data_IF_459874869103
#
_entry.id   IF_459874869103
#
_cell.length_a   1.000
_cell.length_b   1.000
_cell.length_c   1.000
_cell.angle_alpha   90.00
_cell.angle_beta   90.00
_cell.angle_gamma   90.00
#
_symmetry.space_group_name_H-M   'P 1'
#
loop_
_entity.id
_entity.type
_entity.pdbx_description
1 polymer ?
#
# COMPACT_ATOMS: atom_id res chain seq x y z
N UNK A 1 4.60 13.86 16.06
CA UNK A 1 4.64 14.49 14.32
C UNK A 1 5.99 15.40 14.47
N UNK A 2 6.04 16.38 15.34
CA UNK A 2 6.94 17.50 15.24
C UNK A 2 9.00 16.58 15.93
N UNK A 3 8.37 15.55 16.34
CA UNK A 3 9.73 14.62 17.05
C UNK A 3 10.16 13.88 16.02
N UNK A 4 9.50 13.72 14.82
CA UNK A 4 9.81 12.88 13.61
C UNK A 4 10.43 13.37 12.46
N UNK A 5 10.16 14.65 12.11
CA UNK A 5 10.52 15.42 11.10
C UNK A 5 9.17 15.10 9.86
N UNK A 6 7.87 14.26 10.40
CA UNK A 6 7.10 14.09 9.27
C UNK A 6 6.26 14.80 9.07
N UNK A 7 5.90 15.36 7.84
CA UNK A 7 5.55 16.57 7.91
C UNK A 7 3.43 15.59 7.10
N UNK A 8 2.38 15.62 7.57
CA UNK A 8 1.07 15.53 7.46
C UNK A 8 0.85 15.95 6.16
N UNK A 9 0.65 15.02 5.24
CA UNK A 9 0.36 15.06 3.77
C UNK A 9 -1.51 16.11 3.66
N UNK A 10 -1.77 17.01 3.90
CA UNK A 10 -2.78 17.49 3.97
C UNK A 10 -3.03 18.56 2.68
N UNK A 11 -3.11 18.46 1.68
CA UNK A 11 -3.55 19.26 0.32
C UNK A 11 -4.03 20.17 0.82
N UNK A 12 -4.04 21.23 -0.01
CA UNK A 12 -4.71 22.66 0.28
C UNK A 12 -6.41 21.94 -0.26
N UNK A 13 -7.68 23.14 0.22
CA UNK A 13 -8.63 23.05 -0.12
C UNK A 13 -8.65 22.38 -2.07
N UNK A 14 -9.56 21.76 -2.45
CA UNK A 14 -9.66 21.21 -3.73
C UNK A 14 -8.46 20.77 -4.62
N UNK A 15 -7.50 20.47 -3.65
CA UNK A 15 -6.19 19.10 -4.17
C UNK A 15 -6.15 18.28 -3.39
N UNK A 16 -6.49 17.21 -4.57
CA UNK A 16 -6.77 15.40 -3.62
C UNK A 16 -5.59 14.28 -3.85
N UNK A 17 -4.72 15.12 -5.06
CA UNK A 17 -3.86 14.38 -5.68
C UNK A 17 -2.85 13.36 -4.36
N UNK A 18 -2.62 14.13 -3.35
CA UNK A 18 -1.90 13.65 -2.30
C UNK A 18 -2.50 12.44 -1.57
N UNK A 19 -3.86 12.45 -1.59
CA UNK A 19 -4.46 11.61 -0.90
C UNK A 19 -5.09 10.46 -2.22
N UNK A 20 -5.05 10.68 -3.03
CA UNK A 20 -5.80 9.68 -4.44
C UNK A 20 -5.67 8.26 -3.90
N UNK A 21 -3.73 7.95 -4.19
CA UNK A 21 -3.69 6.70 -4.21
C UNK A 21 -3.47 5.74 -3.06
N UNK A 22 -3.68 6.63 -2.19
CA UNK A 22 -4.09 5.89 -0.50
C UNK A 22 -5.53 5.53 -0.43
N UNK A 23 -6.58 6.22 -1.11
CA UNK A 23 -8.11 6.45 -0.87
C UNK A 23 -8.00 5.23 -2.75
N UNK A 24 -7.58 5.21 -3.56
CA UNK A 24 -7.94 3.81 -3.86
C UNK A 24 -7.35 2.75 -3.88
N UNK A 25 -6.38 2.46 -2.97
CA UNK A 25 -5.44 1.16 -2.66
C UNK A 25 -7.08 0.46 -1.57
N UNK A 26 -7.39 1.95 -0.40
CA UNK A 26 -8.42 1.93 0.74
C UNK A 26 -9.38 0.90 -0.06
N UNK A 27 -9.96 1.57 -1.48
CA UNK A 27 -11.08 1.40 -2.19
C UNK A 27 -11.12 -0.23 -2.53
N UNK A 28 -9.98 -0.39 -3.06
CA UNK A 28 -9.61 -2.06 -3.11
C UNK A 28 -10.04 -2.66 -2.24
N UNK A 29 -9.05 -2.83 -1.19
CA UNK A 29 -8.89 -3.46 -0.17
C UNK A 29 -10.44 -4.23 0.38
N UNK A 30 -11.62 -2.83 0.62
CA UNK A 30 -13.13 -2.89 0.79
C UNK A 30 -13.80 -3.95 -0.11
N UNK A 31 -13.13 -3.54 -1.82
CA UNK A 31 -14.17 -4.68 -2.42
C UNK A 31 -13.36 -6.05 -2.67
N UNK A 32 -12.22 -5.99 -2.48
CA UNK A 32 -11.13 -7.70 -2.16
C UNK A 32 -12.02 -8.44 -0.91
N UNK A 33 -11.47 -7.70 0.16
CA UNK A 33 -11.53 -8.10 1.66
C UNK A 33 -13.10 -8.00 2.00
N UNK A 34 -13.45 -7.20 1.84
CA UNK A 34 -14.99 -6.69 2.88
C UNK A 34 -15.75 -7.77 2.02
N UNK A 35 -16.09 -7.18 0.98
CA UNK A 35 -17.04 -7.33 -0.04
C UNK A 35 -17.15 -8.59 -0.55
N UNK A 36 -16.17 -8.63 -1.60
CA UNK A 36 -15.88 -10.25 -2.29
C UNK A 36 -15.36 -10.84 -1.72
N UNK A 37 -14.25 -10.96 -0.78
CA UNK A 37 -13.90 -12.22 -0.26
C UNK A 37 -14.84 -12.92 0.89
N UNK A 38 -16.10 -11.60 1.60
CA UNK A 38 -16.93 -12.06 2.62
C UNK A 38 -17.46 -13.17 3.04
N UNK A 39 -16.08 -13.50 4.31
CA UNK A 39 -16.11 -14.03 5.31
C UNK A 39 -17.77 -13.98 6.16
N UNK A 40 -18.19 -15.00 7.19
CA UNK A 40 -19.09 -14.79 7.28
C UNK A 40 -18.44 -14.15 9.12
N UNK A 41 -17.66 -13.01 9.02
CA UNK A 41 -16.54 -12.30 9.74
C UNK A 41 -17.85 -12.35 11.09
N UNK A 42 -17.26 -12.61 12.22
CA UNK A 42 -17.81 -13.20 13.58
C UNK A 42 -17.37 -11.97 14.27
N UNK A 43 -15.91 -11.25 13.96
CA UNK A 43 -15.88 -10.08 14.77
C UNK A 43 -14.33 -9.04 14.13
N UNK A 44 -14.07 -8.05 14.73
CA UNK A 44 -13.02 -7.48 14.44
C UNK A 44 -11.67 -8.18 14.03
N UNK A 45 -11.30 -10.12 14.72
CA UNK A 45 -10.44 -10.31 14.93
C UNK A 45 -10.08 -11.06 13.36
N UNK A 46 -11.24 -11.49 13.01
CA UNK A 46 -11.68 -12.43 11.52
C UNK A 46 -10.93 -10.99 10.67
N UNK A 47 -11.33 -9.99 10.37
CA UNK A 47 -11.16 -9.37 9.27
C UNK A 47 -9.63 -8.54 9.77
N UNK A 48 -8.97 -8.52 11.01
CA UNK A 48 -7.61 -8.62 10.97
C UNK A 48 -7.03 -9.22 10.72
N UNK A 49 -6.92 -10.87 10.86
CA UNK A 49 -6.44 -11.87 9.79
C UNK A 49 -6.24 -11.85 8.64
N UNK A 50 -7.35 -11.96 7.75
CA UNK A 50 -7.73 -11.56 6.82
C UNK A 50 -6.91 -10.38 6.05
N UNK A 51 -6.94 -9.09 6.32
CA UNK A 51 -6.00 -7.76 6.21
C UNK A 51 -4.60 -8.17 6.25
N UNK A 52 -4.01 -8.86 6.99
CA UNK A 52 -2.59 -9.18 7.68
C UNK A 52 -2.74 -10.38 6.07
N UNK A 53 -3.51 -11.28 5.50
CA UNK A 53 -2.76 -11.81 4.74
C UNK A 53 -2.77 -11.77 3.54
N UNK A 54 -4.02 -10.32 3.13
CA UNK A 54 -4.23 -9.40 2.41
C UNK A 54 -2.78 -8.33 1.74
N UNK A 55 -2.33 -7.85 2.89
CA UNK A 55 -1.23 -7.09 2.70
C UNK A 55 -0.27 -7.63 2.78
N UNK A 56 0.12 -8.93 2.85
CA UNK A 56 1.58 -9.81 2.59
C UNK A 56 1.17 -9.87 1.34
N UNK A 57 -0.16 -10.80 1.07
CA UNK A 57 -0.49 -11.08 -0.48
C UNK A 57 -0.55 -10.09 -1.72
N UNK A 58 -0.92 -8.56 -1.61
CA UNK A 58 -0.76 -7.39 -1.91
C UNK A 58 0.88 -7.02 -2.27
N UNK A 59 1.64 -6.85 -1.26
CA UNK A 59 2.64 -6.19 -1.38
C UNK A 59 3.90 -8.06 -1.60
N UNK A 60 3.59 -8.75 -1.76
CA UNK A 60 4.65 -9.85 -2.25
C UNK A 60 4.47 -10.67 -3.73
N UNK A 61 3.15 -11.05 -3.43
CA UNK A 61 2.38 -11.78 -4.46
C UNK A 61 1.96 -11.02 -5.77
N UNK A 62 1.01 -9.88 -5.48
CA UNK A 62 0.30 -9.13 -6.46
C UNK A 62 1.00 -8.75 -7.46
N UNK A 63 0.38 -8.69 -9.04
CA UNK A 63 1.54 -8.01 -9.88
C UNK A 63 0.74 -7.03 -10.37
N UNK A 64 1.15 -6.01 -10.44
CA UNK A 64 1.26 -5.00 -10.99
C UNK A 64 1.58 -4.15 -12.50
N UNK A 65 0.95 -4.18 -13.60
CA UNK A 65 0.93 -3.96 -15.23
C UNK A 65 1.76 -2.69 -15.21
N UNK A 66 1.55 -1.65 -14.14
CA UNK A 66 2.24 -0.26 -13.61
C UNK A 66 3.33 -0.16 -13.70
N UNK A 67 3.59 -0.88 -12.93
CA UNK A 67 5.35 -1.39 -12.51
C UNK A 67 5.73 -2.30 -13.44
N UNK A 68 5.69 -3.26 -14.26
CA UNK A 68 6.17 -4.35 -15.21
C UNK A 68 5.62 -5.25 -14.70
N UNK A 69 4.51 -5.68 -14.50
CA UNK A 69 3.97 -6.82 -14.06
C UNK A 69 5.20 -7.61 -12.80
N UNK A 70 5.42 -6.90 -11.90
CA UNK A 70 6.35 -7.72 -10.92
C UNK A 70 5.35 -7.02 -9.29
N UNK A 71 5.37 -7.66 -8.13
CA UNK A 71 4.95 -7.29 -6.86
C UNK A 71 5.72 -6.06 -6.74
N UNK A 72 4.49 -5.15 -5.89
CA UNK A 72 5.26 -4.01 -5.42
C UNK A 72 6.97 -3.97 -4.37
N UNK A 73 6.69 -5.34 -3.53
CA UNK A 73 8.35 -5.15 -2.59
C UNK A 73 9.24 -5.36 -3.54
N UNK A 74 9.10 -6.51 -4.89
CA UNK A 74 10.25 -6.23 -5.90
C UNK A 74 10.69 -5.23 -6.51
N UNK A 75 9.56 -4.21 -6.57
CA UNK A 75 9.59 -3.05 -7.54
C UNK A 75 10.88 -2.09 -6.42
N UNK A 76 10.02 -2.07 -5.32
CA UNK A 76 10.76 -1.46 -4.07
C UNK A 76 12.21 -1.83 -4.09
N UNK A 77 11.98 -2.74 -4.07
CA UNK A 77 13.46 -3.64 -3.51
C UNK A 77 14.78 -2.79 -4.88
N UNK A 78 14.24 -3.10 -6.09
CA UNK A 78 14.84 -2.54 -7.17
C UNK A 78 15.22 -1.15 -7.20
N UNK A 79 14.14 -0.59 -7.16
CA UNK A 79 14.56 1.09 -6.46
C UNK A 79 15.61 1.26 -5.38
N UNK A 80 15.24 0.64 -4.31
CA UNK A 80 16.59 1.14 -3.18
C UNK A 80 17.76 0.35 -3.99
N UNK A 81 18.02 -0.86 -4.51
CA UNK A 81 19.06 -1.50 -5.01
C UNK A 81 19.77 -0.25 -5.86
N UNK A 82 19.05 -0.06 -7.27
CA UNK A 82 19.52 1.14 -7.82
C UNK A 82 19.98 2.71 -7.31
N UNK A 83 19.33 3.17 -6.05
CA UNK A 83 19.68 4.25 -5.29
C UNK A 83 21.02 4.35 -4.72
N UNK A 84 21.16 3.10 -4.19
CA UNK A 84 22.29 2.58 -3.59
C UNK A 84 23.58 2.56 -4.39
N UNK A 85 23.31 1.71 -5.67
CA UNK A 85 24.50 1.53 -6.89
C UNK A 85 24.73 3.30 -7.41
N UNK A 86 23.92 3.94 -6.85
CA UNK A 86 24.45 5.65 -7.58
C UNK A 86 24.42 6.43 -7.12
N UNK A 87 25.37 5.95 -5.59
CA UNK A 87 25.48 6.55 -4.59
C UNK A 87 24.71 7.82 -3.96
N UNK A 88 23.13 7.78 -4.24
CA UNK A 88 22.76 8.96 -3.56
C UNK A 88 21.93 8.82 -2.24
N UNK A 89 22.08 7.14 -1.94
CA UNK A 89 22.18 6.73 -0.17
C UNK A 89 23.30 6.73 0.23
N UNK A 90 23.88 7.54 0.38
CA UNK A 90 24.54 7.30 1.58
C UNK A 90 24.77 8.34 2.92
#
# INVERSE_FOLDING_TARGET
MKDSSIIASVGTTGDSYDNALAETVNGLYKSEVIDYLKENWTGVNDVELATLEWVDWFNKTRLHSTIGYVSPFEFEKRYYDNLTLSGIAA
#
